data_IF_362409413202
#
_entry.id   IF_362409413202
#
_cell.length_a   1.000
_cell.length_b   1.000
_cell.length_c   1.000
_cell.angle_alpha   90.00
_cell.angle_beta   90.00
_cell.angle_gamma   90.00
#
_symmetry.space_group_name_H-M   'P 1'
#
loop_
_entity.id
_entity.type
_entity.pdbx_description
1 polymer ?
2 non-polymer ?
3 water ?
#
# COMPACT_ATOMS: atom_id res chain seq x y z
N UNK A 113 -19.47 11.48 0.38
CA UNK A 113 -19.70 10.04 0.62
C UNK A 113 -18.67 9.50 1.65
N UNK A 114 -18.92 8.27 2.16
CA UNK A 114 -18.02 7.53 3.06
C UNK A 114 -16.62 7.35 2.38
N UNK A 115 -16.55 6.78 1.14
CA UNK A 115 -15.29 6.58 0.39
C UNK A 115 -14.50 7.87 0.18
N UNK A 116 -15.19 8.95 -0.19
CA UNK A 116 -14.59 10.26 -0.49
C UNK A 116 -13.78 10.75 0.72
N UNK A 117 -14.41 10.70 1.89
CA UNK A 117 -13.76 11.06 3.15
C UNK A 117 -12.60 10.13 3.45
N UNK A 118 -12.81 8.80 3.30
CA UNK A 118 -11.75 7.84 3.59
C UNK A 118 -10.53 8.04 2.71
N UNK A 119 -10.74 8.23 1.40
CA UNK A 119 -9.62 8.45 0.50
C UNK A 119 -8.87 9.75 0.84
N UNK A 120 -9.59 10.84 1.04
CA UNK A 120 -8.94 12.12 1.41
C UNK A 120 -8.14 12.00 2.72
N UNK A 121 -8.70 11.26 3.68
CA UNK A 121 -8.09 11.06 5.00
C UNK A 121 -6.85 10.19 4.98
N UNK A 122 -6.89 9.09 4.18
CA UNK A 122 -5.75 8.17 4.01
C UNK A 122 -4.62 8.96 3.34
N UNK A 123 -4.98 9.86 2.40
CA UNK A 123 -3.99 10.67 1.73
C UNK A 123 -3.39 11.70 2.71
N UNK A 124 -4.23 12.56 3.30
CA UNK A 124 -3.80 13.65 4.19
C UNK A 124 -3.12 13.14 5.48
N UNK A 125 -3.68 12.10 6.09
CA UNK A 125 -3.24 11.59 7.39
C UNK A 125 -2.21 10.50 7.37
N UNK A 126 -1.83 10.06 6.17
CA UNK A 126 -0.85 9.00 6.05
C UNK A 126 0.11 9.17 4.85
N UNK A 127 -0.41 9.04 3.61
CA UNK A 127 0.42 9.14 2.40
C UNK A 127 1.20 10.44 2.30
N UNK A 128 0.52 11.58 2.55
CA UNK A 128 1.13 12.93 2.52
C UNK A 128 2.34 13.04 3.49
N UNK A 129 2.28 12.33 4.64
CA UNK A 129 3.31 12.35 5.67
C UNK A 129 4.45 11.35 5.44
N UNK A 130 4.20 10.18 4.82
CA UNK A 130 5.30 9.22 4.61
C UNK A 130 5.96 9.33 3.21
N UNK A 131 5.19 9.66 2.15
CA UNK A 131 5.77 9.66 0.80
C UNK A 131 6.96 10.68 0.60
N UNK A 132 6.99 11.92 1.13
CA UNK A 132 8.16 12.78 0.90
C UNK A 132 9.47 12.25 1.49
N UNK A 133 9.40 11.38 2.51
CA UNK A 133 10.56 10.81 3.19
C UNK A 133 10.88 9.35 2.81
N UNK A 134 10.02 8.72 2.00
CA UNK A 134 10.17 7.32 1.58
C UNK A 134 11.41 7.05 0.71
N UNK A 135 11.63 7.86 -0.34
CA UNK A 135 12.76 7.68 -1.26
C UNK A 135 14.11 7.79 -0.54
N UNK A 136 14.27 8.70 0.46
CA UNK A 136 15.51 8.83 1.25
C UNK A 136 15.73 7.59 2.13
N UNK A 137 14.64 7.01 2.66
CA UNK A 137 14.67 5.79 3.49
C UNK A 137 15.05 4.61 2.59
N UNK A 138 14.45 4.54 1.36
CA UNK A 138 14.70 3.47 0.38
C UNK A 138 16.17 3.51 -0.08
N UNK A 139 16.69 4.74 -0.38
CA UNK A 139 18.06 4.99 -0.83
C UNK A 139 19.08 4.63 0.24
N UNK A 140 18.74 4.84 1.52
CA UNK A 140 19.57 4.51 2.67
C UNK A 140 19.70 2.99 2.81
N UNK A 141 18.57 2.27 2.73
CA UNK A 141 18.52 0.81 2.79
C UNK A 141 19.28 0.16 1.59
N UNK A 142 19.07 0.64 0.35
CA UNK A 142 19.75 0.05 -0.82
C UNK A 142 21.25 0.30 -0.76
N UNK A 143 21.66 1.51 -0.30
CA UNK A 143 23.07 1.87 -0.15
C UNK A 143 23.72 1.15 1.01
N UNK A 144 22.94 0.76 2.04
CA UNK A 144 23.48 0.01 3.17
C UNK A 144 23.82 -1.43 2.76
N UNK A 145 22.98 -2.03 1.89
CA UNK A 145 23.20 -3.41 1.44
C UNK A 145 23.72 -3.52 0.00
N UNK A 146 24.11 -2.38 -0.61
CA UNK A 146 24.61 -2.26 -2.00
C UNK A 146 23.69 -2.99 -2.99
N UNK A 147 22.38 -2.79 -2.80
CA UNK A 147 21.36 -3.42 -3.60
C UNK A 147 21.31 -2.82 -4.97
N UNK A 148 21.54 -3.67 -5.96
CA UNK A 148 21.48 -3.26 -7.36
C UNK A 148 20.58 -4.22 -8.11
N UNK A 149 20.01 -3.71 -9.21
CA UNK A 149 19.17 -4.44 -10.15
C UNK A 149 17.93 -5.02 -9.46
N UNK A 150 17.65 -6.35 -9.56
CA UNK A 150 16.44 -6.97 -8.99
C UNK A 150 16.34 -6.91 -7.48
N UNK A 151 17.49 -6.92 -6.80
CA UNK A 151 17.55 -6.85 -5.36
C UNK A 151 17.44 -5.44 -4.83
N UNK A 152 17.38 -4.44 -5.73
CA UNK A 152 17.22 -3.05 -5.31
C UNK A 152 15.74 -2.76 -5.09
N UNK A 153 15.39 -2.32 -3.86
CA UNK A 153 14.01 -1.98 -3.46
C UNK A 153 13.52 -0.87 -4.40
N UNK A 154 12.34 -1.06 -5.03
CA UNK A 154 11.73 -0.07 -5.93
C UNK A 154 11.55 1.26 -5.19
N UNK A 155 11.70 2.40 -5.90
CA UNK A 155 11.58 3.75 -5.31
C UNK A 155 10.15 4.15 -4.91
N UNK A 156 9.14 3.32 -5.25
CA UNK A 156 7.71 3.59 -5.01
C UNK A 156 7.09 2.74 -3.95
N UNK A 157 6.11 3.30 -3.22
CA UNK A 157 5.31 2.53 -2.26
C UNK A 157 4.21 1.81 -3.05
N UNK A 158 4.11 0.49 -2.91
CA UNK A 158 3.07 -0.26 -3.62
C UNK A 158 1.90 -0.50 -2.70
N UNK A 159 0.74 0.03 -3.08
CA UNK A 159 -0.50 -0.04 -2.28
C UNK A 159 -1.50 -0.99 -2.87
N UNK A 160 -1.79 -2.04 -2.15
CA UNK A 160 -2.76 -3.06 -2.57
C UNK A 160 -4.19 -2.59 -2.31
N UNK A 161 -5.01 -2.60 -3.37
CA UNK A 161 -6.40 -2.18 -3.32
C UNK A 161 -7.36 -3.31 -3.73
N UNK A 162 -7.58 -4.32 -2.86
CA UNK A 162 -8.54 -5.38 -3.23
C UNK A 162 -9.97 -4.82 -3.25
N UNK A 163 -10.67 -4.92 -4.42
CA UNK A 163 -12.04 -4.42 -4.55
C UNK A 163 -13.06 -5.19 -3.68
N UNK A 164 -12.70 -6.43 -3.24
CA UNK A 164 -13.56 -7.24 -2.36
C UNK A 164 -13.45 -6.82 -0.88
N UNK A 165 -12.51 -5.89 -0.56
CA UNK A 165 -12.21 -5.35 0.78
C UNK A 165 -11.60 -6.38 1.76
N UNK A 166 -11.12 -7.51 1.23
CA UNK A 166 -10.47 -8.56 2.02
C UNK A 166 -9.04 -8.16 2.31
N UNK A 167 -8.79 -7.68 3.53
CA UNK A 167 -7.46 -7.20 3.92
C UNK A 167 -6.82 -8.10 5.00
N UNK A 168 -5.99 -9.11 4.61
CA UNK A 168 -5.29 -9.92 5.62
C UNK A 168 -4.06 -9.16 6.15
N UNK A 169 -3.58 -9.54 7.34
CA UNK A 169 -2.43 -8.84 7.91
C UNK A 169 -1.08 -9.41 7.46
N UNK A 170 -1.08 -10.66 6.92
CA UNK A 170 0.11 -11.33 6.40
C UNK A 170 -0.07 -11.51 4.89
N UNK A 171 0.80 -10.85 4.11
CA UNK A 171 0.79 -10.87 2.63
C UNK A 171 1.15 -12.25 2.07
N UNK A 172 1.89 -13.06 2.83
CA UNK A 172 2.26 -14.41 2.43
C UNK A 172 1.05 -15.37 2.44
N UNK A 173 -0.17 -14.82 2.71
CA UNK A 173 -1.44 -15.55 2.74
C UNK A 173 -2.27 -15.35 1.46
N UNK A 174 -2.28 -14.12 0.91
CA UNK A 174 -2.99 -13.79 -0.34
C UNK A 174 -2.29 -14.42 -1.57
N UNK A 175 -0.94 -14.54 -1.50
CA UNK A 175 -0.08 -15.13 -2.52
C UNK A 175 1.23 -15.63 -1.87
N UNK A 176 1.65 -16.89 -2.13
CA UNK A 176 2.89 -17.39 -1.51
C UNK A 176 4.18 -16.84 -2.11
N UNK A 177 4.13 -16.28 -3.35
CA UNK A 177 5.29 -15.69 -4.04
C UNK A 177 5.63 -14.28 -3.52
N UNK A 178 4.93 -13.82 -2.48
CA UNK A 178 5.18 -12.54 -1.81
C UNK A 178 5.80 -12.94 -0.46
N UNK A 179 7.11 -12.68 -0.30
CA UNK A 179 7.83 -13.05 0.91
C UNK A 179 8.51 -11.86 1.55
N UNK A 180 8.32 -11.73 2.88
CA UNK A 180 8.89 -10.66 3.69
C UNK A 180 10.41 -10.73 3.69
N UNK A 181 11.06 -9.59 3.39
CA UNK A 181 12.52 -9.53 3.36
C UNK A 181 13.06 -8.79 4.59
N UNK A 182 12.65 -7.54 4.76
CA UNK A 182 13.13 -6.68 5.84
C UNK A 182 12.15 -5.55 6.10
N UNK A 183 12.35 -4.88 7.22
CA UNK A 183 11.57 -3.71 7.53
C UNK A 183 12.38 -2.55 7.00
N UNK A 184 11.72 -1.58 6.38
CA UNK A 184 12.34 -0.36 5.94
C UNK A 184 12.67 0.44 7.22
N UNK A 185 13.89 1.00 7.42
CA UNK A 185 14.14 1.76 8.66
C UNK A 185 12.99 2.72 8.99
N UNK A 186 12.45 2.66 10.21
CA UNK A 186 11.29 3.46 10.64
C UNK A 186 11.49 4.93 10.42
N UNK A 187 10.39 5.60 10.14
CA UNK A 187 10.30 7.04 10.07
C UNK A 187 9.58 7.40 11.37
N UNK A 188 9.95 8.52 12.02
CA UNK A 188 9.29 9.00 13.24
C UNK A 188 8.97 10.46 13.00
N UNK A 189 7.87 10.94 13.59
CA UNK A 189 7.46 12.33 13.50
C UNK A 189 6.48 12.63 14.61
N UNK A 190 6.56 13.81 15.19
CA UNK A 190 5.59 14.21 16.21
C UNK A 190 4.26 14.37 15.48
N UNK A 191 3.25 13.64 15.96
CA UNK A 191 1.98 13.67 15.27
C UNK A 191 0.82 13.70 16.24
N UNK A 192 0.03 14.80 16.21
CA UNK A 192 -1.20 15.03 16.99
C UNK A 192 -1.09 14.66 18.49
N UNK A 193 0.05 15.01 19.10
CA UNK A 193 0.32 14.69 20.49
C UNK A 193 1.14 13.44 20.71
N UNK A 194 1.29 12.60 19.67
CA UNK A 194 2.10 11.39 19.79
C UNK A 194 3.53 11.78 19.42
N UNK A 195 4.43 11.84 20.43
CA UNK A 195 5.86 12.16 20.24
C UNK A 195 6.50 10.99 19.51
N UNK A 196 7.29 11.27 18.47
CA UNK A 196 7.95 10.23 17.66
C UNK A 196 6.97 9.12 17.24
N UNK A 197 5.83 9.52 16.66
CA UNK A 197 4.86 8.57 16.10
C UNK A 197 5.65 7.79 15.02
N UNK A 198 5.62 6.45 15.11
CA UNK A 198 6.39 5.58 14.25
C UNK A 198 5.64 5.12 12.99
N UNK A 199 6.29 5.29 11.82
CA UNK A 199 5.80 4.83 10.54
C UNK A 199 6.69 3.68 10.13
N UNK A 200 6.16 2.48 10.33
CA UNK A 200 6.84 1.25 9.97
C UNK A 200 6.37 0.86 8.57
N UNK A 201 7.27 0.31 7.73
CA UNK A 201 6.90 -0.20 6.39
C UNK A 201 7.72 -1.44 6.10
N UNK A 202 7.11 -2.42 5.42
CA UNK A 202 7.75 -3.69 5.14
C UNK A 202 8.17 -3.84 3.66
N UNK A 203 9.37 -4.40 3.44
CA UNK A 203 9.98 -4.69 2.14
C UNK A 203 9.69 -6.16 1.84
N UNK A 204 9.18 -6.44 0.62
CA UNK A 204 8.90 -7.81 0.16
C UNK A 204 9.68 -8.18 -1.10
N UNK A 205 9.95 -9.49 -1.24
CA UNK A 205 10.56 -10.03 -2.44
C UNK A 205 9.44 -10.70 -3.23
N UNK A 206 9.46 -10.52 -4.55
CA UNK A 206 8.45 -11.16 -5.36
C UNK A 206 9.06 -12.28 -6.14
N UNK A 207 8.61 -13.48 -5.85
CA UNK A 207 9.12 -14.72 -6.41
C UNK A 207 8.46 -15.10 -7.72
N UNK A 208 9.27 -15.68 -8.60
CA UNK A 208 8.85 -16.21 -9.89
C UNK A 208 9.68 -17.46 -10.13
N UNK A 209 9.03 -18.63 -10.13
CA UNK A 209 9.65 -19.95 -10.31
C UNK A 209 10.73 -20.23 -9.23
N UNK A 210 10.46 -19.77 -8.00
CA UNK A 210 11.33 -19.93 -6.84
C UNK A 210 12.38 -18.87 -6.59
N UNK A 211 12.76 -18.09 -7.64
CA UNK A 211 13.79 -17.04 -7.53
C UNK A 211 13.22 -15.61 -7.41
N UNK A 212 13.99 -14.71 -6.76
CA UNK A 212 13.63 -13.31 -6.55
C UNK A 212 13.62 -12.52 -7.88
N UNK A 213 12.42 -12.10 -8.28
CA UNK A 213 12.20 -11.37 -9.53
C UNK A 213 12.09 -9.84 -9.31
N UNK A 214 11.75 -9.44 -8.08
CA UNK A 214 11.59 -8.03 -7.73
C UNK A 214 11.57 -7.77 -6.23
N UNK A 215 11.77 -6.50 -5.86
CA UNK A 215 11.82 -6.10 -4.45
C UNK A 215 11.11 -4.75 -4.28
N UNK A 216 10.14 -4.69 -3.34
CA UNK A 216 9.37 -3.47 -3.12
C UNK A 216 8.70 -3.40 -1.74
N UNK A 217 8.44 -2.17 -1.30
CA UNK A 217 7.69 -1.87 -0.09
C UNK A 217 6.21 -2.14 -0.49
N UNK A 218 5.50 -2.95 0.29
CA UNK A 218 4.14 -3.34 -0.04
C UNK A 218 3.23 -3.33 1.18
N UNK A 219 1.99 -2.85 1.03
CA UNK A 219 0.98 -2.85 2.08
C UNK A 219 -0.42 -2.63 1.49
N UNK A 220 -1.44 -3.02 2.25
CA UNK A 220 -2.83 -2.78 1.87
C UNK A 220 -3.25 -1.39 2.37
N UNK A 221 -4.20 -0.76 1.65
CA UNK A 221 -4.82 0.50 2.08
C UNK A 221 -5.80 0.06 3.15
N UNK A 222 -5.45 0.31 4.43
CA UNK A 222 -6.30 -0.11 5.56
C UNK A 222 -7.75 0.45 5.51
N UNK A 223 -8.08 1.64 4.91
CA UNK A 223 -9.50 2.02 4.81
C UNK A 223 -10.39 1.00 4.09
N UNK A 224 -9.84 0.15 3.20
CA UNK A 224 -10.65 -0.91 2.57
C UNK A 224 -11.12 -1.93 3.61
N UNK A 225 -10.29 -2.21 4.64
CA UNK A 225 -10.62 -3.12 5.75
C UNK A 225 -11.76 -2.54 6.57
N UNK A 226 -11.72 -1.23 6.85
CA UNK A 226 -12.75 -0.48 7.58
C UNK A 226 -14.09 -0.63 6.88
N UNK A 227 -14.11 -0.43 5.53
CA UNK A 227 -15.31 -0.53 4.74
C UNK A 227 -15.95 -1.92 4.89
N UNK A 228 -15.14 -2.97 4.81
CA UNK A 228 -15.69 -4.33 5.01
C UNK A 228 -16.28 -4.46 6.43
N UNK A 229 -15.48 -4.09 7.46
CA UNK A 229 -15.91 -4.17 8.86
C UNK A 229 -17.16 -3.38 9.10
N UNK A 230 -17.27 -2.14 8.51
CA UNK A 230 -18.45 -1.27 8.61
C UNK A 230 -19.69 -2.00 8.18
N UNK A 231 -19.62 -2.73 7.05
CA UNK A 231 -20.75 -3.52 6.54
C UNK A 231 -21.18 -4.66 7.49
N UNK A 232 -20.33 -5.04 8.43
CA UNK A 232 -20.65 -6.12 9.40
C UNK A 232 -21.28 -5.56 10.69
N UNK A 233 -21.14 -4.25 10.94
CA UNK A 233 -21.67 -3.64 12.18
C UNK A 233 -23.07 -3.08 11.95
N UNK A 234 -24.09 -3.60 12.66
CA UNK A 234 -25.48 -3.12 12.52
C UNK A 234 -25.61 -1.60 12.72
N UNK A 235 -24.87 -1.01 13.69
CA UNK A 235 -24.90 0.43 14.01
C UNK A 235 -24.38 1.31 12.88
N UNK A 236 -23.56 0.73 11.99
CA UNK A 236 -22.97 1.49 10.90
C UNK A 236 -23.98 1.85 9.78
N UNK A 237 -25.11 1.14 9.72
CA UNK A 237 -26.16 1.31 8.70
C UNK A 237 -25.58 1.24 7.31
N UNK A 238 -24.68 0.28 7.10
CA UNK A 238 -23.89 0.18 5.87
C UNK A 238 -23.99 -1.24 5.32
N UNK A 239 -24.54 -1.40 4.10
CA UNK A 239 -24.77 -2.73 3.50
C UNK A 239 -23.58 -3.28 2.72
N UNK A 240 -23.65 -4.57 2.32
CA UNK A 240 -22.61 -5.21 1.50
C UNK A 240 -22.53 -4.54 0.11
N UNK A 241 -23.68 -4.06 -0.37
CA UNK A 241 -23.82 -3.34 -1.65
C UNK A 241 -23.11 -1.97 -1.50
N UNK A 242 -23.25 -1.34 -0.32
CA UNK A 242 -22.57 -0.08 -0.04
C UNK A 242 -21.04 -0.31 0.00
N UNK A 243 -20.59 -1.42 0.61
CA UNK A 243 -19.17 -1.77 0.72
C UNK A 243 -18.49 -1.87 -0.69
N UNK A 244 -19.08 -2.61 -1.65
CA UNK A 244 -18.49 -2.78 -3.00
C UNK A 244 -18.46 -1.44 -3.78
N UNK A 245 -19.55 -0.67 -3.66
CA UNK A 245 -19.72 0.62 -4.32
C UNK A 245 -18.69 1.63 -3.76
N UNK A 246 -18.59 1.72 -2.42
CA UNK A 246 -17.63 2.59 -1.73
C UNK A 246 -16.20 2.13 -1.96
N UNK A 247 -15.93 0.81 -2.03
CA UNK A 247 -14.60 0.30 -2.33
C UNK A 247 -14.07 0.86 -3.68
N UNK A 248 -14.89 0.76 -4.77
CA UNK A 248 -14.55 1.25 -6.12
C UNK A 248 -14.32 2.78 -6.08
N UNK A 249 -15.22 3.50 -5.39
CA UNK A 249 -15.13 4.97 -5.21
C UNK A 249 -13.86 5.38 -4.43
N UNK A 250 -13.47 4.62 -3.37
CA UNK A 250 -12.27 4.89 -2.58
C UNK A 250 -11.03 4.83 -3.51
N UNK A 251 -10.92 3.77 -4.32
CA UNK A 251 -9.80 3.56 -5.29
C UNK A 251 -9.71 4.66 -6.31
N UNK A 252 -10.86 4.99 -6.94
CA UNK A 252 -10.98 6.02 -7.97
C UNK A 252 -10.59 7.37 -7.40
N UNK A 253 -11.06 7.67 -6.17
CA UNK A 253 -10.77 8.95 -5.50
C UNK A 253 -9.29 9.04 -5.15
N UNK A 254 -8.72 7.96 -4.58
CA UNK A 254 -7.30 7.92 -4.26
C UNK A 254 -6.47 8.15 -5.52
N UNK A 255 -6.87 7.51 -6.65
CA UNK A 255 -6.20 7.67 -7.93
C UNK A 255 -6.28 9.14 -8.33
N UNK A 256 -7.47 9.77 -8.25
CA UNK A 256 -7.67 11.19 -8.62
C UNK A 256 -6.79 12.12 -7.80
N UNK A 257 -6.69 11.88 -6.48
CA UNK A 257 -5.86 12.67 -5.55
C UNK A 257 -4.36 12.55 -5.92
N UNK A 258 -3.84 11.30 -5.96
CA UNK A 258 -2.43 11.03 -6.25
C UNK A 258 -1.95 11.55 -7.60
N UNK A 259 -2.85 11.60 -8.60
CA UNK A 259 -2.58 12.13 -9.94
C UNK A 259 -2.08 13.58 -9.87
N UNK A 260 -2.65 14.40 -8.96
CA UNK A 260 -2.31 15.82 -8.78
C UNK A 260 -1.42 16.11 -7.57
N UNK A 261 -1.23 15.12 -6.68
CA UNK A 261 -0.50 15.27 -5.43
C UNK A 261 1.01 15.59 -5.58
N UNK A 262 1.49 16.72 -4.97
CA UNK A 262 2.92 17.09 -5.12
C UNK A 262 3.91 16.24 -4.31
N UNK A 263 3.46 15.71 -3.14
CA UNK A 263 4.25 14.85 -2.25
C UNK A 263 4.50 13.48 -2.88
N UNK A 264 3.51 13.02 -3.64
CA UNK A 264 3.39 11.68 -4.20
C UNK A 264 3.38 11.56 -5.69
N UNK A 265 4.48 12.00 -6.33
CA UNK A 265 4.54 11.84 -7.78
C UNK A 265 5.10 10.44 -8.10
N UNK A 266 6.40 10.34 -8.46
CA UNK A 266 7.06 9.09 -8.81
C UNK A 266 7.41 8.14 -7.62
N UNK A 267 6.66 8.19 -6.50
CA UNK A 267 7.01 7.34 -5.36
C UNK A 267 5.82 6.58 -4.76
N UNK A 268 4.76 6.37 -5.56
CA UNK A 268 3.57 5.63 -5.13
C UNK A 268 2.88 4.92 -6.30
N UNK A 269 2.49 3.64 -6.11
CA UNK A 269 1.78 2.88 -7.14
C UNK A 269 0.55 2.16 -6.55
N UNK A 270 -0.65 2.43 -7.12
CA UNK A 270 -1.87 1.76 -6.71
C UNK A 270 -2.10 0.47 -7.46
N UNK A 271 -2.37 -0.62 -6.74
CA UNK A 271 -2.64 -1.93 -7.33
C UNK A 271 -4.03 -2.36 -6.96
N UNK A 272 -5.03 -1.99 -7.78
CA UNK A 272 -6.41 -2.39 -7.55
C UNK A 272 -6.63 -3.73 -8.25
N UNK A 273 -7.32 -4.64 -7.58
CA UNK A 273 -7.55 -5.98 -8.16
C UNK A 273 -8.83 -6.60 -7.68
N UNK A 274 -9.40 -7.44 -8.53
CA UNK A 274 -10.64 -8.17 -8.26
C UNK A 274 -10.33 -9.65 -8.45
N UNK A 275 -10.59 -10.46 -7.41
CA UNK A 275 -10.35 -11.90 -7.45
C UNK A 275 -11.45 -12.61 -8.25
N UNK A 276 -11.12 -13.26 -9.40
CA UNK A 276 -12.18 -13.93 -10.19
C UNK A 276 -12.75 -15.17 -9.54
N UNK A 282 -5.29 -12.56 -12.17
CA UNK A 282 -4.92 -13.96 -12.01
C UNK A 282 -3.98 -14.18 -10.81
N UNK A 283 -2.76 -13.61 -10.86
CA UNK A 283 -1.76 -13.73 -9.79
C UNK A 283 -1.40 -12.34 -9.22
N UNK A 284 -1.44 -12.17 -7.89
CA UNK A 284 -1.10 -10.89 -7.25
C UNK A 284 0.38 -10.56 -7.41
N UNK A 285 1.27 -11.55 -7.13
CA UNK A 285 2.72 -11.44 -7.29
C UNK A 285 3.09 -11.04 -8.71
N UNK A 286 2.49 -11.71 -9.73
CA UNK A 286 2.73 -11.39 -11.14
C UNK A 286 2.25 -9.97 -11.49
N UNK A 287 1.12 -9.57 -10.92
CA UNK A 287 0.55 -8.22 -11.06
C UNK A 287 1.49 -7.14 -10.51
N UNK A 288 2.08 -7.37 -9.29
CA UNK A 288 3.05 -6.45 -8.67
C UNK A 288 4.28 -6.42 -9.59
N UNK A 289 4.76 -7.62 -10.02
CA UNK A 289 5.89 -7.76 -10.95
C UNK A 289 5.67 -7.06 -12.29
N UNK A 290 4.41 -7.07 -12.79
CA UNK A 290 4.02 -6.38 -14.03
C UNK A 290 4.31 -4.88 -13.90
N UNK A 291 3.96 -4.30 -12.74
CA UNK A 291 4.23 -2.89 -12.45
C UNK A 291 5.74 -2.66 -12.25
N UNK A 292 6.42 -3.58 -11.54
CA UNK A 292 7.85 -3.53 -11.23
C UNK A 292 8.74 -3.56 -12.49
N UNK A 293 8.36 -4.38 -13.49
CA UNK A 293 9.09 -4.54 -14.76
C UNK A 293 9.03 -3.30 -15.68
N UNK A 294 8.01 -2.42 -15.50
CA UNK A 294 7.82 -1.18 -16.27
C UNK A 294 8.94 -0.19 -15.99
X LIG B 1 -3.77 1.90 9.18
X LIG B 1 -2.66 1.39 9.48
X LIG B 1 -2.48 0.61 10.45
X LIG B 1 -1.46 1.75 8.62
X LIG B 1 -1.58 3.10 7.97
X LIG B 1 -1.66 4.24 8.95
X LIG B 1 -0.79 4.39 9.81
X LIG B 1 -2.78 5.17 8.79
X LIG B 1 -2.58 6.70 9.63
X LIG B 1 -3.81 5.13 7.96
X LIG B 1 -4.62 6.32 8.05
X LIG B 1 -4.09 7.24 8.97
X LIG B 1 -4.78 8.39 9.31
X LIG B 1 -6.01 8.63 8.76
X LIG B 1 -6.81 9.71 9.05
X LIG B 1 -6.37 10.60 10.07
X LIG B 1 -5.85 6.60 7.46
X LIG B 1 -6.55 7.72 7.82
X LIG B 1 -7.80 7.98 7.36
X LIG B 1 -8.74 6.91 7.37
X LIG B 1 -9.84 7.32 8.32
X LIG B 1 -9.63 6.87 9.78
X LIG B 1 -8.29 6.32 10.22
X LIG B 1 -7.83 5.06 9.80
X LIG B 1 -8.55 4.46 8.81
X LIG B 1 -8.12 3.17 8.38
X LIG B 1 -7.57 7.02 11.18
X LIG B 1 -6.41 6.48 11.76
X LIG B 1 -6.00 5.21 11.34
X LIG B 1 -6.71 4.50 10.37
X LIG B 1 -5.52 7.02 12.75
X LIG B 1 -4.50 6.19 12.98
X LIG B 1 -4.58 4.64 12.17
X LIG B 1 -3.38 6.28 13.92
X LIG B 1 -2.51 5.42 13.96
X LIG B 1 -3.41 7.43 14.89
X LIG B 1 -2.27 8.39 14.69
X LIG B 1 -2.09 8.82 13.24
X LIG B 1 -0.97 8.65 12.71
X LIG B 1 -3.09 9.29 12.65
#
# INVERSE_FOLDING_TARGET
>A
MAHHHHHHGSDSEVNQEAKPEVKPEVKPETHINLKVSDGSSEIFFKIKKTTPLRRLMEAFAKRQGKEMDSLTFLYDGIEIQADQTPEDLDMEDNDIIEAHREQIGGENLYFQSVAHGLAWSYYIGYLRLILPELQARIRTYNQHYNNLLRGAVSQRLYILLPLDCGVPDNLSMADPNIRFLDKLPQQTADRAGIKDRVYSNSIYELLENGQRAGTCVLEYATPLQTLFAMSQYSQAGFSREDRLEQAKLFCQTLEDILADAPESQNNCRLIAYQEPADDSSFSLSQEVLRHLRQEEKEEV
>B hetero
1 QBJ O8 C25 O7 C24 C23 C22 O6 C21 S1 C26 C27 C20 C19 C17 O5 C18 C28 C16 O4 C15 C14 C13 C12 C O C1 C11 C10 C3 C2 C9 C4 S C5 O1 C6 C7 C8 O2 O3
#
